data_IF_560937048544
#
_entry.id   IF_560937048544
#
_cell.length_a   1.000
_cell.length_b   1.000
_cell.length_c   1.000
_cell.angle_alpha   90.00
_cell.angle_beta   90.00
_cell.angle_gamma   90.00
#
_symmetry.space_group_name_H-M   'P 1'
#
loop_
_entity.id
_entity.type
_entity.pdbx_description
1 polymer ?
#
# COMPACT_ATOMS: atom_id res chain seq x y z
N UNK A 1 22.02 -19.79 -6.29
CA UNK A 1 20.79 -19.57 -5.64
C UNK A 1 19.78 -20.33 -5.84
N UNK A 2 19.58 -20.80 -4.31
CA UNK A 2 18.58 -22.05 -3.88
C UNK A 2 17.19 -21.58 -4.45
N UNK A 3 17.05 -22.96 -5.01
CA UNK A 3 15.47 -22.90 -5.68
C UNK A 3 14.17 -23.25 -4.32
N UNK A 4 14.81 -24.03 -3.24
CA UNK A 4 13.99 -24.12 -2.07
C UNK A 4 13.50 -22.38 -1.66
N UNK A 5 14.24 -21.68 -1.62
CA UNK A 5 14.23 -20.32 -1.24
C UNK A 5 13.34 -19.80 -2.52
N UNK A 6 13.55 -19.44 -3.43
CA UNK A 6 12.86 -18.90 -4.70
C UNK A 6 11.37 -19.13 -4.55
N UNK A 7 11.09 -20.45 -4.25
CA UNK A 7 9.95 -21.15 -4.26
C UNK A 7 9.12 -20.54 -3.32
N UNK A 8 9.84 -20.62 -2.05
CA UNK A 8 9.49 -20.15 -0.66
C UNK A 8 9.16 -18.55 -0.85
N UNK A 9 9.88 -17.77 -1.34
CA UNK A 9 9.93 -16.63 -1.28
C UNK A 9 8.61 -15.83 -2.38
N UNK A 10 8.64 -16.80 -3.58
CA UNK A 10 7.11 -16.37 -4.68
C UNK A 10 5.44 -16.96 -3.80
N UNK A 11 6.21 -18.03 -3.02
CA UNK A 11 4.86 -18.66 -2.06
C UNK A 11 4.47 -17.22 -1.37
N UNK A 12 5.61 -16.68 -0.66
CA UNK A 12 5.03 -15.24 0.38
C UNK A 12 4.51 -14.35 -0.60
N UNK A 13 5.13 -13.65 -1.57
CA UNK A 13 4.34 -12.80 -2.37
C UNK A 13 3.40 -12.76 -2.88
N UNK A 14 2.86 -14.79 -3.34
CA UNK A 14 1.45 -14.45 -3.68
C UNK A 14 0.65 -14.32 -2.54
N UNK A 15 1.06 -15.16 -1.07
CA UNK A 15 -0.08 -14.92 0.09
C UNK A 15 0.14 -13.26 -0.02
N UNK A 16 0.54 -12.44 0.08
CA UNK A 16 0.40 -11.49 0.29
C UNK A 16 -0.54 -10.22 -0.55
N UNK A 17 -0.18 -10.73 -1.72
CA UNK A 17 -1.36 -10.72 -3.25
C UNK A 17 -2.43 -10.93 -2.87
N UNK A 18 -2.89 -11.87 -2.43
CA UNK A 18 -4.07 -12.49 -2.39
C UNK A 18 -4.82 -12.04 -0.80
N UNK A 19 -4.15 -11.52 0.17
CA UNK A 19 -4.16 -11.01 1.34
C UNK A 19 -5.17 -9.73 0.92
N UNK A 20 -4.32 -8.91 0.42
CA UNK A 20 -4.54 -7.27 0.32
C UNK A 20 -5.70 -7.15 -1.24
N UNK A 21 -5.45 -8.03 -2.17
CA UNK A 21 -6.92 -8.61 -3.14
C UNK A 21 -7.88 -8.91 -2.47
N UNK A 22 -8.14 -9.64 -1.46
CA UNK A 22 -9.12 -10.23 -0.69
C UNK A 22 -9.65 -9.13 0.57
N UNK A 23 -8.94 -7.88 0.99
CA UNK A 23 -9.34 -6.92 1.50
C UNK A 23 -9.86 -5.90 1.04
N UNK A 24 -9.66 -5.96 -0.77
CA UNK A 24 -10.63 -4.85 -1.62
C UNK A 24 -9.51 -3.89 -1.95
N UNK A 25 -8.46 -3.75 -2.32
CA UNK A 25 -7.53 -3.04 -2.80
C UNK A 25 -7.03 -3.74 -4.36
N UNK A 26 -6.67 -2.94 -4.71
CA UNK A 26 -6.36 -3.07 -6.33
C UNK A 26 -5.04 -3.09 -6.29
N UNK A 27 -4.53 -4.14 -6.89
CA UNK A 27 -2.59 -4.16 -7.36
C UNK A 27 -2.41 -3.36 -8.68
N UNK A 28 -1.66 -2.37 -8.65
CA UNK A 28 -1.18 -1.48 -9.75
C UNK A 28 -0.02 -2.27 -9.59
N UNK A 29 0.42 -2.66 -11.30
CA UNK A 29 1.95 -3.75 -11.09
C UNK A 29 2.47 -2.76 -12.46
N UNK A 30 2.26 -2.05 -12.98
CA UNK A 30 2.50 -1.36 -14.49
C UNK A 30 2.54 0.60 -13.81
N UNK A 31 3.68 1.16 -14.79
CA UNK A 31 3.60 2.59 -14.43
C UNK A 31 2.78 3.54 -15.08
N UNK A 32 1.98 2.61 -16.41
CA UNK A 32 0.71 3.00 -16.65
C UNK A 32 -0.53 2.79 -15.99
N UNK A 33 -1.05 1.59 -15.16
CA UNK A 33 -1.50 1.22 -14.50
C UNK A 33 -1.83 2.43 -13.18
N UNK A 34 -0.73 2.97 -12.81
CA UNK A 34 -0.39 3.88 -11.74
C UNK A 34 -0.91 4.93 -12.24
N UNK A 35 -0.54 5.59 -13.37
CA UNK A 35 -1.17 6.82 -14.09
C UNK A 35 -2.28 6.63 -14.47
N UNK A 36 -2.91 5.44 -15.07
CA UNK A 36 -4.31 5.93 -15.03
C UNK A 36 -5.60 6.22 -13.75
N UNK A 37 -5.04 5.39 -12.70
CA UNK A 37 -5.74 5.62 -11.17
C UNK A 37 -5.54 6.65 -10.45
N UNK A 38 -4.58 7.29 -10.47
CA UNK A 38 -3.84 8.24 -9.82
C UNK A 38 -4.09 10.01 -10.06
N UNK A 39 -3.90 10.00 -12.27
CA UNK A 39 -4.50 10.81 -12.66
C UNK A 39 -5.86 11.33 -12.45
N UNK A 40 -6.73 10.43 -12.00
CA UNK A 40 -8.23 10.93 -12.01
C UNK A 40 -9.05 11.62 -11.03
N UNK A 41 -9.91 12.52 -10.80
CA UNK A 41 -10.41 13.07 -10.09
C UNK A 41 -11.11 12.40 -8.72
N UNK A 42 -10.88 12.70 -7.60
CA UNK A 42 -11.42 12.16 -6.34
C UNK A 42 -10.62 11.48 -5.82
N UNK A 43 -10.67 10.79 -4.55
CA UNK A 43 -9.70 10.02 -3.98
C UNK A 43 -9.85 8.78 -4.38
N UNK A 44 -8.44 8.65 -3.85
CA UNK A 44 -7.06 7.04 -3.86
C UNK A 44 -6.45 7.02 -2.43
N UNK A 45 -6.50 5.83 -1.95
CA UNK A 45 -5.66 5.45 -0.91
C UNK A 45 -4.19 4.42 -1.43
N UNK A 46 -3.23 4.73 -1.47
CA UNK A 46 -2.16 4.14 -2.20
C UNK A 46 -1.75 3.50 -1.09
N UNK A 47 -1.39 2.54 -1.32
CA UNK A 47 -0.87 1.34 0.19
C UNK A 47 0.75 0.70 -0.56
N UNK A 48 1.48 1.50 -0.34
CA UNK A 48 2.73 0.94 -0.61
C UNK A 48 3.35 -0.17 0.22
N UNK A 49 3.08 -1.43 -0.68
CA UNK A 49 3.40 -3.12 0.52
C UNK A 49 4.56 -3.35 0.01
N UNK A 50 4.78 -4.36 1.27
CA UNK A 50 5.78 -4.88 1.03
C UNK A 50 5.66 -6.57 1.68
N UNK A 51 6.39 -7.61 1.50
CA UNK A 51 6.20 -9.09 2.07
C UNK A 51 7.19 -9.15 3.77
N UNK A 52 7.46 -7.47 4.10
CA UNK A 52 8.28 -7.73 5.54
C UNK A 52 7.40 -8.19 6.55
N UNK A 53 8.15 -8.25 7.62
CA UNK A 53 6.80 -8.55 8.81
C UNK A 53 5.91 -7.06 9.40
N UNK A 54 6.54 -5.64 9.05
CA UNK A 54 5.77 -4.67 9.18
C UNK A 54 4.43 -4.95 8.58
N UNK A 55 4.92 -5.20 7.10
CA UNK A 55 3.51 -5.21 6.32
C UNK A 55 2.61 -6.25 6.87
N UNK A 56 3.21 -7.65 6.85
CA UNK A 56 2.06 -8.56 7.08
C UNK A 56 1.39 -8.71 8.06
N UNK A 57 2.32 -7.80 9.53
CA UNK A 57 1.90 -8.40 10.94
C UNK A 57 0.77 -6.73 11.25
N UNK A 58 0.89 -5.65 10.84
CA UNK A 58 0.55 -4.46 10.84
C UNK A 58 -0.13 -3.67 9.56
N UNK A 59 0.56 -3.73 9.11
CA UNK A 59 0.28 -2.39 7.70
C UNK A 59 -1.34 -2.94 6.66
N UNK A 60 -0.93 -4.61 6.46
CA UNK A 60 -1.88 -5.00 5.78
C UNK A 60 -3.13 -5.84 6.69
N UNK A 61 -3.09 -6.19 8.09
CA UNK A 61 -4.40 -6.04 8.82
C UNK A 61 -4.81 -5.03 9.03
N UNK A 62 -4.37 -3.74 8.90
CA UNK A 62 -5.33 -2.25 9.44
C UNK A 62 -5.37 -1.91 7.96
N UNK A 63 -4.42 -2.16 6.91
CA UNK A 63 -5.49 -1.77 5.60
C UNK A 63 -7.13 -2.63 5.65
N UNK A 64 -6.77 -3.93 6.02
CA UNK A 64 -8.19 -4.45 5.75
C UNK A 64 -9.25 -3.82 7.00
N UNK A 65 -9.28 -3.72 7.75
CA UNK A 65 -10.06 -3.69 8.95
C UNK A 65 -10.74 -1.95 8.48
N UNK A 66 -9.60 -0.84 8.45
CA UNK A 66 -10.13 0.12 8.32
C UNK A 66 -11.20 0.35 7.24
N UNK A 67 -11.54 -0.85 6.23
CA UNK A 67 -12.23 -0.43 4.90
C UNK A 67 -13.76 -0.91 5.73
N UNK A 68 -14.00 -1.48 7.19
CA UNK A 68 -15.25 -1.35 8.09
C UNK A 68 -15.89 0.11 8.27
N UNK A 69 -15.16 1.30 8.28
CA UNK A 69 -15.65 2.23 8.63
C UNK A 69 -16.40 2.87 7.43
N UNK A 70 -17.00 4.22 7.96
CA UNK A 70 -17.88 4.87 6.91
C UNK A 70 -17.50 5.59 5.64
N UNK A 71 -16.56 6.34 6.00
CA UNK A 71 -15.77 6.93 5.16
C UNK A 71 -14.78 6.43 4.55
N UNK A 72 -14.61 6.11 2.85
CA UNK A 72 -14.00 5.45 2.57
C UNK A 72 -13.22 6.66 1.01
N UNK A 73 -12.00 6.23 0.42
CA UNK A 73 -11.18 6.84 -0.61
C UNK A 73 -12.04 6.07 -1.74
N UNK A 74 -12.27 6.79 -2.83
CA UNK A 74 -13.27 6.20 -3.77
C UNK A 74 -12.29 5.00 -4.62
N UNK A 75 -10.84 5.06 -4.09
CA UNK A 75 -10.03 3.49 -4.83
C UNK A 75 -9.22 3.62 -3.88
N UNK A 76 -9.29 2.38 -3.97
CA UNK A 76 -8.05 1.43 -2.72
C UNK A 76 -7.40 0.79 -3.89
N UNK A 77 -6.17 0.94 -3.74
CA UNK A 77 -4.84 0.31 -4.36
C UNK A 77 -3.69 0.37 -3.81
N UNK A 78 -2.34 -0.74 -4.26
CA UNK A 78 -1.86 -0.91 -4.02
C UNK A 78 -0.69 -1.31 -4.92
N UNK A 79 0.56 -1.12 -4.33
CA UNK A 79 1.90 -1.17 -5.30
C UNK A 79 3.03 -2.33 -4.65
N UNK A 80 3.70 -3.01 -4.78
CA UNK A 80 4.71 -3.75 -4.26
C UNK A 80 6.05 -3.56 -4.35
N UNK A 81 6.91 -3.23 -3.30
CA UNK A 81 7.81 -1.94 -3.50
C UNK A 81 9.07 -2.61 -4.00
N UNK A 82 9.12 -3.91 -3.62
CA UNK A 82 10.46 -5.16 -3.84
C UNK A 82 9.79 -5.54 -5.31
N UNK A 83 8.44 -6.02 -5.19
CA UNK A 83 7.83 -6.87 -6.73
C UNK A 83 7.83 -5.99 -7.76
N UNK A 84 7.04 -4.71 -7.52
CA UNK A 84 6.82 -4.32 -9.08
C UNK A 84 7.17 -2.69 -9.09
N UNK A 85 8.57 -3.06 -9.16
CA UNK A 85 9.42 -1.95 -8.71
C UNK A 85 9.32 -0.68 -9.55
N UNK A 86 8.44 -0.71 -11.09
CA UNK A 86 8.21 0.22 -11.61
C UNK A 86 6.98 1.11 -11.75
N UNK A 87 5.85 0.12 -10.94
CA UNK A 87 4.89 0.57 -10.45
C UNK A 87 5.00 1.58 -9.10
N UNK A 88 5.81 1.02 -8.24
CA UNK A 88 6.19 1.57 -7.22
C UNK A 88 6.82 3.11 -7.20
N UNK A 89 7.62 2.90 -8.06
CA UNK A 89 8.56 4.08 -8.39
C UNK A 89 7.39 5.05 -9.19
N UNK A 90 6.77 4.77 -10.07
CA UNK A 90 6.30 5.37 -10.72
C UNK A 90 5.18 6.13 -9.78
N UNK A 91 4.34 5.40 -8.63
CA UNK A 91 3.58 5.75 -7.48
C UNK A 91 4.20 6.86 -6.27
N UNK A 92 5.66 6.48 -6.13
CA UNK A 92 6.40 7.88 -5.22
C UNK A 92 6.48 9.06 -5.87
N UNK A 93 6.13 8.93 -7.00
CA UNK A 93 6.33 10.47 -7.75
C UNK A 93 4.97 11.58 -7.50
N UNK A 94 4.13 10.22 -6.95
CA UNK A 94 2.99 11.41 -6.29
C UNK A 94 3.26 11.57 -5.25
N UNK A 95 4.42 10.97 -4.40
CA UNK A 95 4.24 11.16 -2.85
C UNK A 95 5.47 12.69 -2.51
N UNK A 96 4.74 13.63 -3.25
CA UNK A 96 5.85 14.83 -2.92
C UNK A 96 6.13 15.34 -1.40
N UNK A 97 7.51 15.60 -1.42
CA UNK A 97 7.81 15.86 -0.17
C UNK A 97 8.10 14.46 0.77
N UNK A 98 7.80 13.76 0.40
CA UNK A 98 8.54 12.52 1.28
C UNK A 98 9.06 11.56 0.78
N UNK A 99 10.07 10.88 1.39
CA UNK A 99 11.34 10.55 1.56
C UNK A 99 10.52 8.72 1.02
N UNK A 100 11.12 7.52 0.21
CA UNK A 100 10.96 6.75 0.11
C UNK A 100 10.73 5.72 1.40
N UNK A 101 9.45 5.01 1.66
CA UNK A 101 9.58 4.17 2.64
C UNK A 101 8.15 3.06 2.56
N UNK A 102 8.37 2.02 3.05
CA UNK A 102 7.30 0.56 2.85
C UNK A 102 7.68 -0.11 4.03
N UNK A 103 6.21 -0.24 4.56
CA UNK A 103 5.01 -0.20 4.12
C UNK A 103 4.66 1.06 4.38
N UNK A 104 3.81 1.78 3.77
CA UNK A 104 3.59 3.02 3.99
C UNK A 104 1.75 3.45 3.05
N UNK A 105 1.36 4.34 3.53
CA UNK A 105 -0.21 4.72 2.53
C UNK A 105 -0.02 6.21 2.77
N UNK A 106 -0.57 6.10 1.26
CA UNK A 106 -0.66 7.83 0.64
C UNK A 106 -2.20 8.04 0.37
N UNK A 107 -2.42 9.59 0.76
CA UNK A 107 -3.76 9.57 0.25
C UNK A 107 -4.17 10.52 -0.58
N UNK A 108 -3.94 10.27 -1.94
CA UNK A 108 -4.07 11.36 -3.04
C UNK A 108 -5.08 11.61 -3.82
N UNK A 109 -5.53 13.02 -3.66
CA UNK A 109 -7.01 13.68 -4.33
C UNK A 109 -6.36 14.57 -5.38
N UNK A 110 -7.40 14.33 -6.40
CA UNK A 110 -7.36 14.87 -7.97
C UNK A 110 -5.62 14.62 -8.42
N UNK A 111 -4.95 13.71 -7.91
CA UNK A 111 -3.92 13.30 -8.60
C UNK A 111 -2.74 13.91 -7.50
N UNK A 112 -2.92 14.63 -6.70
CA UNK A 112 -2.16 15.30 -5.49
C UNK A 112 -2.24 14.54 -4.04
N UNK A 113 -1.25 14.32 -3.65
CA UNK A 113 -0.70 14.10 -2.11
C UNK A 113 -1.25 15.32 -1.43
N UNK A 114 -2.51 14.61 -0.27
CA UNK A 114 -3.11 15.30 1.07
C UNK A 114 -2.28 14.79 2.21
N UNK A 115 -2.17 13.05 2.40
CA UNK A 115 -1.87 12.79 3.52
C UNK A 115 -0.90 11.88 3.19
N UNK A 116 0.22 11.52 3.97
CA UNK A 116 0.85 10.35 4.03
C UNK A 116 1.04 9.30 6.03
N UNK A 117 0.99 8.14 5.62
CA UNK A 117 1.67 7.50 6.87
C UNK A 117 2.38 6.81 6.61
N UNK A 118 4.01 7.07 7.09
CA UNK A 118 5.15 6.50 6.95
C UNK A 118 4.98 5.40 7.71
N UNK A 119 6.40 4.36 7.19
CA UNK A 119 6.92 2.95 7.51
C UNK A 119 6.92 3.70 8.91
N UNK A 120 7.72 4.62 9.59
CA UNK A 120 7.69 5.15 11.23
C UNK A 120 7.12 5.26 11.90
N UNK A 121 6.18 5.40 11.18
CA UNK A 121 4.50 5.39 12.04
C UNK A 121 3.86 4.38 11.97
N UNK A 122 4.14 3.04 11.18
CA UNK A 122 3.66 1.86 11.35
C UNK A 122 4.62 0.83 12.14
N UNK A 123 5.94 1.31 11.81
CA UNK A 123 6.94 0.21 12.31
C UNK A 123 6.52 0.30 13.70
N UNK A 124 6.58 -0.52 14.87
CA UNK A 124 6.91 -0.68 16.12
C UNK A 124 5.60 -0.21 17.09
N UNK A 125 4.63 0.47 16.24
CA UNK A 125 2.97 0.48 16.57
C UNK A 125 2.28 -0.87 16.43
N UNK A 126 0.83 -0.99 17.23
CA UNK A 126 0.07 -2.08 16.92
C UNK A 126 -0.89 -1.82 16.02
N UNK A 127 -1.67 -3.08 15.58
CA UNK A 127 -2.35 -2.65 14.80
C UNK A 127 -3.58 -1.32 14.53
N UNK A 128 -3.94 -1.44 15.94
CA UNK A 128 -5.08 -0.66 16.62
C UNK A 128 -4.63 1.07 16.08
N UNK A 129 -3.42 1.34 16.25
CA UNK A 129 -2.67 2.65 15.86
C UNK A 129 -2.94 3.16 14.80
N UNK A 130 -2.24 1.73 13.75
CA UNK A 130 -2.44 2.01 12.32
C UNK A 130 -3.95 2.61 11.64
N UNK A 131 -4.69 1.91 12.17
CA UNK A 131 -6.04 1.80 11.82
C UNK A 131 -6.71 3.13 12.05
N UNK A 132 -6.47 3.52 13.42
CA UNK A 132 -6.88 5.12 14.06
C UNK A 132 -6.01 6.06 13.14
N UNK A 133 -4.73 5.90 12.74
CA UNK A 133 -4.15 6.67 12.22
C UNK A 133 -4.82 6.93 10.50
N UNK A 134 -5.17 5.43 9.67
CA UNK A 134 -6.07 5.51 8.80
C UNK A 134 -7.26 5.77 8.12
N UNK A 135 -7.63 5.74 9.28
CA UNK A 135 -9.46 6.38 9.36
C UNK A 135 -9.68 7.74 9.56
N UNK A 136 -8.19 8.85 9.79
CA UNK A 136 -8.19 9.72 10.09
C UNK A 136 -7.87 10.90 8.73
N UNK A 137 -7.07 9.70 7.97
CA UNK A 137 -6.46 10.92 7.08
C UNK A 137 -7.27 11.12 6.00
#
# INVERSE_FOLDING_TARGET
MDLNFDLYMNDVVEQARNEIEHAGYQQLTSAEDVDQVLQQKGTSLVMVNSVCGCAGGIARPAAAHALHYDKLPQRLVTVFAGQDKEATQQAREYFEGYAPSSPSFALIKDGKITEMIERHQIEGHDVMDVILSLIHI
#
